data_IF_779225171162
#
_entry.id   IF_779225171162
#
_cell.length_a   1.000
_cell.length_b   1.000
_cell.length_c   1.000
_cell.angle_alpha   90.00
_cell.angle_beta   90.00
_cell.angle_gamma   90.00
#
_symmetry.space_group_name_H-M   'P 1'
#
loop_
_entity.id
_entity.type
_entity.pdbx_description
1 polymer ?
#
# COMPACT_ATOMS: atom_id res chain seq x y z
N UNK A 1 12.08 9.39 10.57
CA UNK A 1 11.88 9.79 11.69
C UNK A 1 12.87 11.11 11.97
N UNK A 2 12.08 12.05 12.76
CA UNK A 2 13.23 13.53 13.16
C UNK A 2 14.37 12.66 14.14
N UNK A 3 15.84 13.25 13.43
CA UNK A 3 16.76 12.75 14.22
C UNK A 3 17.15 14.17 15.71
N UNK A 4 17.69 13.14 16.36
CA UNK A 4 17.60 13.56 18.04
C UNK A 4 17.77 14.60 17.88
N UNK A 5 18.60 15.72 17.56
CA UNK A 5 19.10 17.34 17.80
C UNK A 5 18.06 18.06 17.07
N UNK A 6 16.97 16.78 16.28
CA UNK A 6 15.56 18.59 15.60
C UNK A 6 14.89 19.15 16.06
N UNK A 7 15.45 19.92 15.89
CA UNK A 7 14.29 21.24 16.91
C UNK A 7 12.46 20.54 16.72
N UNK A 8 12.35 19.97 15.23
CA UNK A 8 10.88 20.14 15.21
C UNK A 8 9.99 18.63 15.77
N UNK A 9 10.87 18.30 16.82
CA UNK A 9 10.29 17.20 17.10
C UNK A 9 9.52 17.45 18.71
N UNK A 10 9.85 19.29 18.93
CA UNK A 10 9.35 19.73 20.08
C UNK A 10 7.13 19.51 19.86
N UNK A 11 7.14 19.48 18.71
CA UNK A 11 5.29 19.47 18.49
C UNK A 11 4.88 18.21 18.60
N UNK A 12 5.78 17.16 18.91
CA UNK A 12 5.00 15.95 19.54
C UNK A 12 5.84 15.29 21.33
N UNK A 13 6.20 17.21 22.10
CA UNK A 13 5.85 17.03 23.73
C UNK A 13 4.84 16.68 24.67
N UNK A 14 4.56 16.45 24.96
CA UNK A 14 3.21 16.24 25.28
C UNK A 14 1.80 15.69 24.75
N UNK A 15 2.20 15.14 23.27
CA UNK A 15 1.46 14.52 22.15
C UNK A 15 1.75 13.38 21.83
N UNK A 16 0.57 12.84 21.24
CA UNK A 16 1.38 11.56 20.57
C UNK A 16 1.19 11.82 18.94
N UNK A 17 2.51 11.53 18.15
CA UNK A 17 3.08 10.94 16.65
C UNK A 17 1.82 10.18 16.48
N UNK A 18 0.81 10.05 15.44
CA UNK A 18 0.35 9.16 14.64
C UNK A 18 0.57 9.00 13.97
N UNK A 19 1.13 7.92 13.97
CA UNK A 19 1.47 6.35 12.40
C UNK A 19 0.58 5.60 12.43
N UNK A 20 0.05 5.13 11.29
CA UNK A 20 -0.50 3.97 10.94
C UNK A 20 0.09 2.70 11.06
N UNK A 21 -0.62 1.62 12.03
CA UNK A 21 0.00 0.65 12.24
C UNK A 21 0.05 -0.30 10.87
N UNK A 22 -1.39 -0.26 10.21
CA UNK A 22 -0.97 -1.09 9.28
C UNK A 22 -0.39 -0.42 7.81
N UNK A 23 0.40 -1.27 7.67
CA UNK A 23 1.44 -0.98 6.35
C UNK A 23 1.12 -1.91 5.08
N UNK A 24 0.57 -1.22 4.43
CA UNK A 24 0.21 -1.76 3.20
C UNK A 24 1.00 -2.84 2.01
N UNK A 25 2.54 -2.46 1.76
CA UNK A 25 3.56 -3.15 1.71
C UNK A 25 3.44 -4.03 2.06
N UNK A 26 3.70 -4.50 3.67
CA UNK A 26 3.47 -5.50 4.14
C UNK A 26 2.08 -6.43 3.97
N UNK A 27 1.20 -5.96 3.83
CA UNK A 27 -0.28 -6.37 3.41
C UNK A 27 -0.33 -6.79 1.88
N UNK A 28 0.49 -6.37 1.06
CA UNK A 28 0.08 -6.61 -0.83
C UNK A 28 1.03 -7.80 -0.64
N UNK A 29 2.54 -8.19 0.11
CA UNK A 29 3.57 -8.73 0.26
C UNK A 29 3.18 -10.33 0.73
N UNK A 30 1.84 -10.58 1.68
CA UNK A 30 1.11 -11.35 1.88
C UNK A 30 0.20 -12.03 1.06
N UNK A 31 0.05 -11.50 0.10
CA UNK A 31 -1.22 -11.92 -0.92
C UNK A 31 -0.92 -13.03 -1.94
N UNK A 32 -1.25 -14.26 -2.35
CA UNK A 32 -0.92 -15.35 -3.17
C UNK A 32 -0.63 -14.32 -4.39
N UNK A 33 0.73 -14.97 -5.30
CA UNK A 33 0.55 -14.68 -6.60
C UNK A 33 -0.87 -15.69 -7.20
N UNK A 34 -1.45 -15.19 -8.39
CA UNK A 34 -2.60 -15.63 -9.19
C UNK A 34 -1.92 -15.95 -10.51
N UNK A 35 -2.06 -17.40 -10.24
CA UNK A 35 -1.52 -17.89 -11.90
C UNK A 35 -2.55 -18.60 -12.57
N UNK A 36 -2.25 -17.90 -13.77
CA UNK A 36 -3.30 -18.13 -14.97
C UNK A 36 -2.13 -18.91 -15.89
N UNK A 37 -3.19 -19.33 -16.88
CA UNK A 37 -2.99 -20.32 -18.35
C UNK A 37 -3.00 -19.32 -19.75
N UNK A 38 -3.38 -18.15 -19.91
CA UNK A 38 -3.26 -16.94 -20.14
C UNK A 38 -2.33 -16.30 -20.84
N UNK A 39 -1.46 -15.42 -21.79
CA UNK A 39 -0.30 -14.70 -22.32
C UNK A 39 -1.00 -13.62 -21.60
N UNK A 40 -2.06 -13.13 -21.60
CA UNK A 40 -2.47 -11.39 -21.01
C UNK A 40 -3.62 -11.43 -20.18
N UNK A 41 -3.58 -10.57 -19.09
CA UNK A 41 -5.05 -11.32 -18.36
C UNK A 41 -5.18 -9.92 -18.28
N UNK A 42 -6.75 -9.20 -17.52
CA UNK A 42 -6.55 -7.59 -17.02
C UNK A 42 -7.11 -7.66 -15.72
N UNK A 43 -6.75 -6.86 -15.10
CA UNK A 43 -7.27 -6.67 -13.69
C UNK A 43 -7.76 -5.38 -13.73
N UNK A 44 -9.21 -5.48 -12.69
CA UNK A 44 -10.07 -4.15 -12.18
C UNK A 44 -9.76 -3.61 -10.92
N UNK A 45 -8.90 -4.37 -10.16
CA UNK A 45 -8.95 -4.81 -8.79
C UNK A 45 -10.24 -5.00 -7.96
N UNK A 46 -11.22 -5.61 -8.45
CA UNK A 46 -12.77 -5.74 -8.26
C UNK A 46 -13.48 -5.07 -8.13
N UNK A 47 -14.85 -5.44 -7.97
CA UNK A 47 -16.25 -4.44 -8.02
C UNK A 47 -16.46 -3.73 -9.27
N UNK A 48 -15.44 -3.97 -10.74
CA UNK A 48 -16.27 -3.22 -11.81
C UNK A 48 -15.97 -1.95 -11.35
N UNK A 49 -16.53 -0.78 -11.73
CA UNK A 49 -16.21 0.62 -11.25
C UNK A 49 -15.81 0.87 -9.93
N UNK A 50 -15.83 0.23 -8.98
CA UNK A 50 -15.72 0.61 -7.69
C UNK A 50 -14.04 0.28 -7.44
N UNK A 51 -13.80 -0.21 -8.42
CA UNK A 51 -11.69 -1.02 -8.44
C UNK A 51 -11.11 0.18 -9.09
N UNK A 52 -10.05 -0.21 -9.68
CA UNK A 52 -9.29 0.70 -10.81
C UNK A 52 -9.79 0.36 -12.17
N UNK A 53 -9.42 1.19 -13.13
CA UNK A 53 -9.17 1.17 -13.88
C UNK A 53 -9.02 0.41 -14.81
N UNK A 54 -9.65 -0.78 -15.49
CA UNK A 54 -8.80 -2.14 -16.51
C UNK A 54 -7.50 -1.72 -17.06
N UNK A 55 -6.73 -2.69 -16.52
CA UNK A 55 -4.76 -2.64 -17.30
C UNK A 55 -5.25 -4.26 -17.61
N UNK A 56 -4.57 -3.95 -17.99
CA UNK A 56 -3.92 -5.92 -19.38
C UNK A 56 -2.53 -6.04 -18.73
N UNK A 57 -2.33 -6.97 -18.03
CA UNK A 57 -0.74 -7.50 -17.53
C UNK A 57 -0.45 -8.69 -18.61
N UNK A 58 0.49 -8.34 -19.00
CA UNK A 58 1.51 -9.46 -19.66
C UNK A 58 1.92 -10.55 -19.20
N UNK A 59 1.93 -11.42 -19.19
CA UNK A 59 2.79 -12.96 -18.54
C UNK A 59 3.94 -13.47 -19.34
#
# INVERSE_FOLDING_TARGET
>A
VYDEKDYRRVRFVGRQKEVNKNFAIELIAEQPVSEVESRVVSCDGGGGALGHPKVYINL
#
